data_IF_338928329547
#
_entry.id   IF_338928329547
#
_cell.length_a   1.000
_cell.length_b   1.000
_cell.length_c   1.000
_cell.angle_alpha   90.00
_cell.angle_beta   90.00
_cell.angle_gamma   90.00
#
_symmetry.space_group_name_H-M   'P 1'
#
loop_
_entity.id
_entity.type
_entity.pdbx_description
1 polymer ?
#
# COMPACT_ATOMS: atom_id res chain seq x y z
N UNK A 1 -1.60 7.07 0.92
CA UNK A 1 -2.87 7.86 1.11
C UNK A 1 -2.90 9.03 0.89
N UNK A 2 -3.89 8.96 0.10
CA UNK A 2 -4.06 10.58 -0.50
C UNK A 2 -4.62 11.35 -0.05
N UNK A 3 -4.13 12.38 0.14
CA UNK A 3 -4.21 13.83 0.97
C UNK A 3 -5.61 14.09 0.40
N UNK A 4 -6.49 14.97 1.09
CA UNK A 4 -7.66 15.52 0.73
C UNK A 4 -7.18 16.19 -0.84
N UNK A 5 -6.05 17.65 -0.51
CA UNK A 5 -5.77 18.05 -2.08
C UNK A 5 -5.75 17.49 -3.04
N UNK A 6 -5.04 16.34 -3.02
CA UNK A 6 -4.59 15.16 -4.06
C UNK A 6 -5.97 15.09 -4.72
N UNK A 7 -6.94 14.50 -3.58
CA UNK A 7 -8.50 14.06 -4.40
C UNK A 7 -8.87 15.54 -5.02
N UNK A 8 -9.21 16.73 -4.47
CA UNK A 8 -10.01 17.93 -4.80
C UNK A 8 -9.18 18.02 -6.11
N UNK A 9 -7.66 18.19 -6.60
CA UNK A 9 -7.59 18.71 -7.86
C UNK A 9 -7.74 17.69 -8.51
N UNK A 10 -7.96 16.55 -8.68
CA UNK A 10 -7.71 15.48 -9.60
C UNK A 10 -9.15 15.67 -9.74
N UNK A 11 -10.15 15.77 -8.91
CA UNK A 11 -11.84 15.67 -9.66
C UNK A 11 -12.13 16.72 -9.73
N UNK A 12 -11.70 18.38 -9.27
CA UNK A 12 -11.58 19.44 -9.98
C UNK A 12 -11.47 19.53 -11.54
N UNK A 13 -9.93 18.87 -11.65
CA UNK A 13 -9.65 18.45 -13.22
C UNK A 13 -10.23 18.49 -14.06
N UNK A 14 -10.93 17.34 -13.92
CA UNK A 14 -11.73 16.51 -14.54
C UNK A 14 -12.89 16.81 -14.59
N UNK A 15 -13.98 17.41 -13.60
CA UNK A 15 -15.30 17.94 -13.86
C UNK A 15 -15.00 19.43 -14.65
N UNK A 16 -13.64 20.12 -14.61
CA UNK A 16 -13.64 21.83 -14.99
C UNK A 16 -13.34 21.13 -16.70
N UNK A 17 -12.94 20.44 -17.19
CA UNK A 17 -12.64 20.45 -18.56
C UNK A 17 -13.64 20.78 -19.58
N UNK A 18 -13.83 22.02 -20.47
CA UNK A 18 -14.41 22.41 -21.34
C UNK A 18 -15.58 23.03 -20.40
N UNK A 19 -15.48 23.34 -19.30
CA UNK A 19 -16.14 24.21 -18.30
C UNK A 19 -16.11 25.50 -19.12
N UNK A 20 -17.49 26.20 -19.25
CA UNK A 20 -16.77 28.31 -19.44
C UNK A 20 -16.55 28.61 -18.27
N UNK A 21 -16.38 30.56 -18.34
CA UNK A 21 -16.19 31.12 -16.92
C UNK A 21 -17.45 31.03 -15.77
N UNK A 22 -18.82 30.90 -16.62
CA UNK A 22 -20.10 30.76 -15.76
C UNK A 22 -20.33 29.55 -15.09
N UNK A 23 -20.12 28.62 -15.84
CA UNK A 23 -20.10 27.39 -15.38
C UNK A 23 -18.61 26.96 -14.01
N UNK A 24 -18.25 27.16 -14.33
CA UNK A 24 -16.97 27.38 -13.19
C UNK A 24 -16.90 28.36 -11.78
N UNK A 25 -18.01 29.39 -12.47
CA UNK A 25 -18.51 30.09 -11.43
C UNK A 25 -19.92 29.45 -10.50
N UNK A 26 -20.54 28.63 -11.22
CA UNK A 26 -21.87 28.09 -10.39
C UNK A 26 -21.04 26.72 -9.80
N UNK A 27 -20.03 25.79 -9.89
CA UNK A 27 -19.45 25.20 -9.27
C UNK A 27 -18.32 25.66 -8.32
N UNK A 28 -17.98 26.89 -8.03
CA UNK A 28 -17.26 27.36 -6.89
C UNK A 28 -18.43 27.60 -6.22
N UNK A 29 -20.02 28.11 -6.53
CA UNK A 29 -20.89 28.58 -5.30
C UNK A 29 -21.54 27.54 -4.79
N UNK A 30 -21.10 26.24 -5.79
CA UNK A 30 -22.19 24.83 -5.18
C UNK A 30 -20.70 24.02 -4.41
N UNK A 31 -19.19 24.10 -4.54
CA UNK A 31 -18.66 23.86 -3.56
C UNK A 31 -18.86 24.46 -2.21
N UNK A 32 -19.07 25.89 -2.02
CA UNK A 32 -18.87 26.39 -0.96
C UNK A 32 -20.31 26.02 -0.11
N UNK A 33 -21.60 26.07 -0.64
CA UNK A 33 -22.68 25.35 -0.13
C UNK A 33 -22.20 23.74 0.46
N UNK A 34 -21.55 22.67 -0.15
CA UNK A 34 -21.08 21.67 0.40
C UNK A 34 -20.22 21.53 1.15
N UNK A 35 -19.54 22.79 1.28
CA UNK A 35 -18.42 23.33 2.58
C UNK A 35 -19.23 23.81 3.36
N UNK A 36 -20.35 24.48 3.31
CA UNK A 36 -20.59 25.05 4.68
C UNK A 36 -22.11 23.57 5.17
N UNK A 37 -22.51 22.97 4.56
CA UNK A 37 -23.12 22.06 4.82
C UNK A 37 -22.29 20.61 5.34
N UNK A 38 -21.44 20.53 5.48
CA UNK A 38 -20.51 19.43 6.08
C UNK A 38 -20.31 19.97 6.73
N UNK A 39 -19.64 21.55 7.37
CA UNK A 39 -19.13 22.05 8.28
C UNK A 39 -20.60 22.19 9.55
N UNK A 40 -21.78 22.58 9.25
CA UNK A 40 -22.88 22.72 9.52
C UNK A 40 -23.08 21.04 10.66
N UNK A 41 -22.87 20.00 9.77
CA UNK A 41 -23.11 18.96 9.74
C UNK A 41 -22.49 18.60 11.28
N UNK A 42 -21.52 18.34 11.16
CA UNK A 42 -19.60 18.70 12.00
C UNK A 42 -20.44 19.34 13.21
N UNK A 43 -20.86 20.07 13.30
CA UNK A 43 -21.23 20.97 14.36
C UNK A 43 -22.13 20.35 15.37
N UNK A 44 -23.18 19.84 14.43
CA UNK A 44 -24.47 18.76 14.95
C UNK A 44 -23.79 17.75 16.00
N UNK A 45 -24.34 17.57 17.17
CA UNK A 45 -24.03 16.39 18.54
C UNK A 45 -24.48 15.13 17.94
N UNK A 46 -24.50 14.77 16.58
CA UNK A 46 -25.10 13.03 16.44
C UNK A 46 -23.90 12.38 16.55
N UNK A 47 -23.65 11.71 17.58
CA UNK A 47 -22.48 10.81 17.82
C UNK A 47 -23.04 8.91 16.81
N UNK A 48 -22.04 8.88 16.20
CA UNK A 48 -21.87 7.67 15.15
C UNK A 48 -20.80 7.59 14.85
N UNK A 49 -19.44 7.20 15.18
CA UNK A 49 -18.08 6.51 15.59
C UNK A 49 -17.89 6.32 14.29
N UNK A 50 -18.61 5.97 13.51
CA UNK A 50 -18.22 4.94 12.36
C UNK A 50 -17.84 6.15 10.94
N UNK A 51 -19.19 6.81 11.22
CA UNK A 51 -19.71 7.92 10.27
C UNK A 51 -19.16 9.49 10.64
N UNK A 52 -18.37 9.73 11.71
CA UNK A 52 -17.85 10.59 11.75
C UNK A 52 -16.38 11.57 11.54
N UNK A 53 -15.66 10.00 11.64
CA UNK A 53 -14.22 9.91 10.96
C UNK A 53 -14.31 10.55 9.37
N UNK A 54 -15.63 9.85 8.74
CA UNK A 54 -15.87 9.99 7.25
C UNK A 54 -16.20 11.31 6.60
N UNK A 55 -17.26 12.12 7.79
CA UNK A 55 -17.89 13.22 7.80
C UNK A 55 -16.37 14.65 7.87
N UNK A 56 -15.47 14.29 9.08
CA UNK A 56 -14.10 15.24 9.05
C UNK A 56 -13.76 15.20 8.03
N UNK A 57 -13.20 14.34 7.18
CA UNK A 57 -12.35 13.54 5.65
C UNK A 57 -13.42 14.45 4.92
N UNK A 58 -14.35 14.06 4.79
CA UNK A 58 -15.18 14.73 3.85
C UNK A 58 -15.25 16.17 3.82
N UNK A 59 -15.64 16.98 4.89
CA UNK A 59 -15.43 17.70 5.24
C UNK A 59 -14.03 18.91 4.93
N UNK A 60 -12.95 17.81 4.79
CA UNK A 60 -11.42 18.05 4.76
C UNK A 60 -11.09 18.00 3.01
N UNK A 61 -12.04 17.68 2.21
CA UNK A 61 -12.47 17.34 0.65
C UNK A 61 -13.16 18.63 0.57
N UNK A 62 -14.11 18.57 0.56
CA UNK A 62 -15.20 20.06 0.36
C UNK A 62 -14.37 21.27 0.41
N UNK A 63 -13.52 21.25 1.93
CA UNK A 63 -12.50 22.44 1.52
C UNK A 63 -11.59 22.47 1.35
N UNK A 64 -11.19 21.73 0.40
CA UNK A 64 -10.09 21.75 -0.38
C UNK A 64 -10.75 21.71 -2.06
N UNK A 65 -11.57 20.96 -2.52
CA UNK A 65 -12.56 21.60 -3.57
C UNK A 65 -12.59 22.58 -3.78
N UNK A 66 -13.43 23.76 -2.97
CA UNK A 66 -13.82 24.62 -3.10
C UNK A 66 -12.30 25.59 -3.39
N UNK A 67 -11.72 25.49 -2.25
CA UNK A 67 -10.14 26.23 -2.39
C UNK A 67 -9.57 26.28 -3.86
N UNK A 68 -9.63 24.92 -4.83
CA UNK A 68 -9.51 24.75 -6.09
C UNK A 68 -10.28 24.54 -7.08
N UNK A 69 -11.21 24.67 -7.33
CA UNK A 69 -12.30 25.78 -7.81
C UNK A 69 -12.19 27.00 -7.93
N UNK A 70 -12.02 27.62 -6.50
CA UNK A 70 -11.20 29.35 -7.13
C UNK A 70 -10.40 29.49 -7.68
N UNK A 71 -9.15 28.58 -7.37
CA UNK A 71 -8.12 28.78 -8.22
C UNK A 71 -7.99 28.59 -9.71
N UNK A 72 -9.15 27.84 -10.15
CA UNK A 72 -9.51 27.71 -11.47
C UNK A 72 -10.08 28.78 -12.10
N UNK A 73 -11.23 28.98 -11.61
CA UNK A 73 -11.28 30.61 -11.66
C UNK A 73 -10.78 31.72 -12.03
N UNK A 74 -9.28 31.78 -10.80
CA UNK A 74 -8.72 33.15 -10.59
C UNK A 74 -7.95 32.71 -12.00
N UNK A 75 -7.45 31.54 -11.85
CA UNK A 75 -6.69 31.58 -13.20
C UNK A 75 -7.16 31.81 -14.53
N UNK A 76 -8.27 30.75 -14.62
CA UNK A 76 -8.74 31.64 -16.28
C UNK A 76 -9.46 33.05 -16.62
N UNK A 77 -9.42 33.83 -15.24
CA UNK A 77 -9.85 35.31 -15.16
C UNK A 77 -8.42 35.94 -15.81
N UNK A 78 -7.53 35.61 -15.39
CA UNK A 78 -6.19 36.35 -15.21
C UNK A 78 -5.27 35.60 -16.41
N UNK A 79 -5.54 34.77 -16.76
CA UNK A 79 -4.98 34.33 -18.15
C UNK A 79 -6.38 34.63 -19.44
N UNK A 80 -7.16 34.85 -19.23
CA UNK A 80 -8.16 35.43 -20.54
C UNK A 80 -8.98 34.33 -21.04
N UNK A 81 -9.34 32.71 -20.26
CA UNK A 81 -9.61 31.75 -21.08
C UNK A 81 -11.30 31.66 -20.63
N UNK A 82 -11.73 31.52 -22.06
CA UNK A 82 -13.06 31.93 -21.95
C UNK A 82 -13.50 30.66 -21.67
N UNK A 83 -12.72 29.45 -21.98
CA UNK A 83 -12.61 27.88 -21.46
C UNK A 83 -11.67 27.28 -20.97
N UNK A 84 -11.87 26.88 -19.92
CA UNK A 84 -10.60 25.90 -19.00
C UNK A 84 -10.61 24.40 -20.29
N UNK A 85 -9.06 24.45 -19.97
CA UNK A 85 -8.42 23.49 -20.77
C UNK A 85 -7.07 22.85 -19.54
N UNK A 86 -7.55 21.81 -19.36
CA UNK A 86 -6.41 21.45 -18.10
C UNK A 86 -4.91 21.34 -18.61
N UNK A 87 -5.12 21.33 -19.88
CA UNK A 87 -3.01 20.83 -20.71
C UNK A 87 -3.00 22.29 -20.52
N UNK A 88 -3.55 23.34 -20.32
CA UNK A 88 -3.08 24.50 -19.84
C UNK A 88 -2.56 25.19 -18.82
N UNK A 89 -3.39 24.66 -18.10
CA UNK A 89 -2.57 24.75 -16.57
C UNK A 89 -1.47 24.04 -16.64
N UNK A 90 -0.42 24.84 -16.48
CA UNK A 90 0.80 24.06 -16.10
C UNK A 90 0.85 23.59 -14.79
N UNK A 91 0.51 24.26 -13.57
CA UNK A 91 0.42 24.13 -12.30
C UNK A 91 -0.33 22.87 -11.98
N UNK A 92 -1.25 22.78 -12.38
CA UNK A 92 -2.34 21.42 -12.61
C UNK A 92 -1.82 20.46 -13.08
N UNK A 93 -1.25 20.86 -14.57
CA UNK A 93 -0.84 19.77 -14.97
C UNK A 93 0.72 18.94 -14.58
N UNK A 94 1.36 19.68 -13.46
CA UNK A 94 2.91 19.31 -12.73
C UNK A 94 2.29 18.34 -11.73
N UNK A 95 1.26 19.30 -10.85
CA UNK A 95 0.62 18.08 -9.82
C UNK A 95 -0.23 17.08 -10.14
N UNK A 96 -0.95 16.94 -11.71
CA UNK A 96 -1.35 15.68 -12.10
C UNK A 96 -0.16 14.43 -12.80
N UNK A 97 0.80 15.19 -12.85
CA UNK A 97 2.26 14.28 -13.17
C UNK A 97 2.88 13.46 -11.90
N UNK A 98 2.79 14.61 -10.97
CA UNK A 98 3.63 14.00 -10.04
C UNK A 98 3.14 12.80 -8.83
N UNK A 99 0.96 13.29 -9.16
CA UNK A 99 0.51 12.22 -8.54
C UNK A 99 0.38 10.76 -9.32
N UNK A 100 0.61 10.93 -11.02
CA UNK A 100 0.90 9.56 -11.81
C UNK A 100 2.40 8.86 -11.10
N UNK A 101 3.02 9.59 -11.15
CA UNK A 101 4.51 8.96 -10.26
C UNK A 101 4.13 7.90 -9.60
N UNK A 102 3.45 8.91 -7.97
CA UNK A 102 3.38 8.48 -6.61
C UNK A 102 2.51 7.16 -7.09
N UNK A 103 1.72 6.85 -7.91
CA UNK A 103 0.46 5.63 -7.97
C UNK A 103 1.20 4.86 -8.54
N UNK A 104 2.58 5.49 -10.11
CA UNK A 104 3.38 4.13 -10.21
C UNK A 104 4.18 3.73 -9.34
N UNK A 105 4.74 4.74 -8.51
CA UNK A 105 5.49 3.94 -7.49
C UNK A 105 4.94 3.30 -6.25
N UNK A 106 3.46 3.30 -6.06
CA UNK A 106 2.84 2.70 -5.03
C UNK A 106 2.86 1.10 -6.07
N UNK A 107 1.99 1.24 -7.00
CA UNK A 107 1.89 0.00 -7.79
C UNK A 107 3.17 -0.58 -7.44
N UNK A 108 4.52 -0.64 -8.31
CA UNK A 108 5.69 -0.98 -8.52
C UNK A 108 5.99 -1.41 -7.08
N UNK A 109 5.69 -0.47 -6.46
CA UNK A 109 6.18 -1.24 -4.59
C UNK A 109 5.55 -2.23 -4.74
N UNK A 110 3.77 -2.58 -4.42
CA UNK A 110 3.29 -3.56 -4.57
C UNK A 110 3.17 -4.91 -5.12
N UNK A 111 3.79 -4.52 -6.53
CA UNK A 111 4.07 -5.68 -7.12
C UNK A 111 5.59 -6.58 -6.97
N UNK A 112 6.74 -5.59 -6.26
CA UNK A 112 7.79 -6.23 -6.23
C UNK A 112 7.71 -6.65 -4.58
N UNK A 113 6.83 -6.65 -4.03
CA UNK A 113 6.60 -6.95 -2.85
C UNK A 113 5.57 -8.39 -2.92
N UNK A 114 4.52 -8.39 -3.32
CA UNK A 114 4.32 -9.34 -4.25
C UNK A 114 5.20 -10.49 -4.85
N UNK A 115 6.11 -10.09 -5.39
CA UNK A 115 7.46 -11.25 -6.59
C UNK A 115 7.49 -11.75 -5.16
N UNK A 116 8.08 -10.88 -4.01
CA UNK A 116 8.55 -11.51 -2.65
C UNK A 116 8.11 -12.47 -2.02
N UNK A 117 6.80 -12.49 -1.65
CA UNK A 117 6.21 -13.01 -1.17
C UNK A 117 5.81 -14.13 -1.91
N UNK A 118 5.98 -14.14 -3.15
CA UNK A 118 5.81 -15.38 -4.08
C UNK A 118 7.07 -16.44 -4.14
N UNK A 119 8.31 -15.55 -4.13
CA UNK A 119 9.56 -15.80 -4.22
C UNK A 119 9.72 -16.76 -2.70
N UNK A 120 9.44 -16.41 -1.39
CA UNK A 120 9.16 -16.89 -0.10
C UNK A 120 8.05 -18.24 -0.40
N UNK A 121 6.64 -17.90 -0.86
CA UNK A 121 6.14 -18.81 -1.08
C UNK A 121 6.57 -19.90 -1.43
N UNK A 122 6.97 -20.07 -2.88
CA UNK A 122 7.75 -21.09 -3.76
C UNK A 122 9.25 -21.49 -2.97
N UNK A 123 9.05 -21.16 -1.90
CA UNK A 123 10.32 -21.30 -1.14
C UNK A 123 9.79 -23.22 -0.58
N UNK A 124 10.27 -23.80 -1.20
CA UNK A 124 9.87 -25.05 -0.52
C UNK A 124 10.68 -25.59 0.59
N UNK A 125 9.93 -25.13 1.68
CA UNK A 125 9.94 -26.12 3.55
C UNK A 125 9.55 -27.27 3.67
N UNK A 126 10.91 -28.04 3.47
CA UNK A 126 10.43 -29.65 4.05
C UNK A 126 10.37 -29.51 5.92
N UNK A 127 9.44 -30.21 6.15
CA UNK A 127 9.24 -30.51 7.65
C UNK A 127 9.70 -31.64 7.74
N UNK A 128 10.33 -32.06 9.05
CA UNK A 128 10.84 -33.08 9.82
C UNK A 128 9.98 -33.79 10.46
N UNK A 129 8.70 -34.62 10.71
CA UNK A 129 8.51 -34.96 12.31
C UNK A 129 8.95 -35.81 12.75
N UNK A 130 9.86 -35.80 13.96
CA UNK A 130 10.02 -36.40 14.50
C UNK A 130 9.82 -36.92 15.83
N UNK A 131 9.57 -38.33 16.24
CA UNK A 131 8.92 -39.15 17.66
C UNK A 131 9.76 -38.23 18.62
N UNK A 132 8.92 -38.12 19.65
CA UNK A 132 9.99 -37.65 20.72
C UNK A 132 11.16 -38.06 21.34
N UNK A 133 11.82 -39.31 21.17
CA UNK A 133 12.84 -39.79 21.75
C UNK A 133 13.79 -39.31 20.66
N UNK A 134 13.89 -40.09 19.39
CA UNK A 134 14.72 -38.98 18.53
C UNK A 134 15.14 -37.59 18.43
N UNK A 135 13.88 -36.89 18.68
CA UNK A 135 13.71 -35.83 19.01
C UNK A 135 14.75 -35.30 19.63
N UNK A 136 14.42 -35.57 21.14
CA UNK A 136 15.46 -35.22 21.99
C UNK A 136 16.64 -35.59 21.95
N UNK A 137 17.46 -36.68 21.05
CA UNK A 137 18.51 -36.92 21.26
C UNK A 137 19.64 -36.18 20.19
N UNK A 138 18.22 -35.38 18.75
CA UNK A 138 18.79 -34.46 17.75
C UNK A 138 19.30 -32.94 18.50
N UNK A 139 18.22 -32.75 19.25
CA UNK A 139 18.20 -31.43 20.38
C UNK A 139 19.90 -31.84 21.38
N UNK A 140 19.79 -32.76 21.83
CA UNK A 140 20.77 -32.86 22.83
C UNK A 140 22.52 -32.73 21.95
N UNK A 141 22.42 -33.19 20.82
CA UNK A 141 23.93 -33.63 20.21
C UNK A 141 24.22 -31.87 19.75
N UNK A 142 22.64 -31.69 19.12
CA UNK A 142 22.84 -30.18 18.63
C UNK A 142 23.69 -29.07 19.90
N UNK A 143 22.69 -29.13 20.86
CA UNK A 143 23.58 -28.62 21.65
C UNK A 143 24.60 -28.63 22.07
N UNK A 144 25.20 -29.67 22.03
CA UNK A 144 26.74 -30.36 22.50
C UNK A 144 27.87 -29.63 21.67
N UNK A 145 27.58 -29.91 20.19
CA UNK A 145 28.16 -29.11 18.76
C UNK A 145 27.93 -27.99 18.85
N UNK A 146 27.12 -26.70 19.42
CA UNK A 146 26.85 -25.93 18.84
C UNK A 146 25.94 -25.37 17.47
N UNK A 147 25.35 -26.23 17.74
CA UNK A 147 24.40 -26.17 15.69
C UNK A 147 23.22 -26.41 16.02
N UNK A 148 22.66 -26.08 14.48
CA UNK A 148 20.88 -26.12 14.75
C UNK A 148 20.59 -27.70 14.93
N UNK A 149 19.60 -27.80 15.23
CA UNK A 149 19.01 -29.67 15.12
C UNK A 149 18.53 -29.72 13.54
N UNK A 150 18.70 -28.88 12.58
CA UNK A 150 18.26 -29.09 11.10
C UNK A 150 19.90 -29.24 10.56
N UNK A 151 20.64 -28.52 11.10
CA UNK A 151 22.39 -29.21 10.54
C UNK A 151 22.37 -30.42 10.97
N UNK A 152 22.18 -30.76 12.02
CA UNK A 152 22.58 -31.93 12.46
C UNK A 152 21.90 -33.46 11.51
N UNK A 153 20.63 -32.63 11.09
CA UNK A 153 19.46 -33.48 10.35
C UNK A 153 20.40 -33.71 8.80
N UNK A 154 20.90 -33.14 9.01
CA UNK A 154 21.46 -32.32 7.12
C UNK A 154 22.08 -33.44 7.23
N UNK A 155 23.49 -33.49 8.25
CA UNK A 155 24.64 -33.98 8.17
C UNK A 155 24.20 -35.49 8.27
N UNK A 156 23.01 -35.70 9.06
CA UNK A 156 22.77 -37.34 8.32
C UNK A 156 22.40 -38.25 7.60
N UNK A 157 21.62 -36.94 6.98
CA UNK A 157 20.83 -37.32 5.77
C UNK A 157 22.77 -36.99 5.03
N UNK A 158 23.16 -36.59 4.51
CA UNK A 158 24.37 -36.98 3.58
C UNK A 158 24.79 -37.93 4.02
N UNK A 159 25.09 -38.68 5.10
CA UNK A 159 25.77 -39.70 5.51
C UNK A 159 24.84 -41.28 5.29
N UNK A 160 23.58 -40.92 5.21
CA UNK A 160 22.87 -41.86 4.41
C UNK A 160 23.76 -43.10 3.66
N UNK A 161 23.37 -44.29 4.66
CA UNK A 161 24.02 -45.50 3.66
C UNK A 161 22.56 -46.49 3.83
N UNK A 162 22.79 -46.79 2.30
CA UNK A 162 21.07 -47.90 2.07
C UNK A 162 22.05 -49.38 1.92
N UNK A 163 22.13 -50.29 2.79
CA UNK A 163 22.18 -51.43 2.25
C UNK A 163 21.30 -52.25 1.35
N UNK A 164 21.54 -53.32 0.75
CA UNK A 164 21.53 -53.84 -0.58
C UNK A 164 20.37 -54.46 -0.20
N UNK A 165 20.03 -55.24 1.20
CA UNK A 165 18.44 -55.44 1.97
C UNK A 165 17.59 -54.05 1.95
N UNK A 166 17.69 -52.88 1.73
CA UNK A 166 17.30 -51.99 1.80
C UNK A 166 17.50 -51.41 3.70
N UNK A 167 17.81 -51.98 4.28
CA UNK A 167 18.04 -51.01 5.50
C UNK A 167 19.15 -49.40 5.76
N UNK A 168 18.50 -48.64 5.91
CA UNK A 168 18.99 -47.29 6.32
C UNK A 168 19.91 -47.52 7.52
N UNK A 169 21.41 -46.79 7.26
CA UNK A 169 22.37 -46.61 8.32
C UNK A 169 23.09 -45.56 8.43
N UNK A 170 23.56 -45.06 9.28
CA UNK A 170 24.15 -43.65 8.83
C UNK A 170 25.61 -44.14 10.24
N UNK A 171 27.24 -44.46 9.00
CA UNK A 171 28.34 -44.90 9.71
C UNK A 171 28.38 -43.43 11.22
N UNK A 172 29.35 -43.62 12.00
CA UNK A 172 29.51 -43.11 13.07
C UNK A 172 30.59 -41.73 12.92
N UNK A 173 29.75 -40.44 12.84
CA UNK A 173 30.40 -39.49 12.97
C UNK A 173 30.43 -38.40 13.91
N UNK A 174 31.42 -36.88 13.96
CA UNK A 174 30.94 -36.30 15.21
C UNK A 174 30.46 -34.84 14.35
N UNK A 175 29.34 -34.27 14.50
CA UNK A 175 29.16 -33.48 14.04
C UNK A 175 29.75 -32.02 13.90
N UNK A 176 29.68 -31.12 12.72
CA UNK A 176 30.65 -30.03 13.40
C UNK A 176 31.07 -29.43 11.66
N UNK A 177 30.95 -27.95 11.71
CA UNK A 177 30.19 -27.04 11.47
C UNK A 177 31.23 -27.41 9.89
#
# INVERSE_FOLDING_TARGET
MWSAQDVARDQVRRQANGLDVAAVAEKVAEAAVRERETADQLRGNGSFYEFEMDRERLAVIWLAQHAEWRRVRDLMAAAGWGVYEPERDAQGSVWAREREERLAGALAGQAALGERQGEEADELRAEVWLSAAPGRLVRAVAYRAGLRPSQVLAELAERIVVSEDGTVSVPPFTPSL
#
